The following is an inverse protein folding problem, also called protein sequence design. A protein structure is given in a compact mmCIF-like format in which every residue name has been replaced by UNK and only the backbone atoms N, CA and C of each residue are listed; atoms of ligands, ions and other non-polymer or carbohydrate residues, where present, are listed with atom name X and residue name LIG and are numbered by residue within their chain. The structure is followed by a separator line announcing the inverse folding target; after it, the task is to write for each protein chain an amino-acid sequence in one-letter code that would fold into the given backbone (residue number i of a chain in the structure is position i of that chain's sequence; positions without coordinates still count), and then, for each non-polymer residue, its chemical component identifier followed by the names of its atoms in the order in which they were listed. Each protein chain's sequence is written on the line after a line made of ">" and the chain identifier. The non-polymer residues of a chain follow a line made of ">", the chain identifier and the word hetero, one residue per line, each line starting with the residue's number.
data_IF_147305891310
#
_entry.id   IF_147305891310
#
_cell.length_a   1.000
_cell.length_b   1.000
_cell.length_c   1.000
_cell.angle_alpha   90.00
_cell.angle_beta   90.00
_cell.angle_gamma   90.00
#
_symmetry.space_group_name_H-M   'P 1'
#
loop_
_entity.id
_entity.type
_entity.pdbx_description
1 polymer ?
#
# COMPACT_ATOMS: atom_id res chain seq x y z
N UNK A 1 1.19 -7.64 -31.76
CA UNK A 1 0.73 -6.78 -30.43
C UNK A 1 1.56 -6.42 -29.10
N UNK A 2 1.75 -5.51 -28.94
CA UNK A 2 2.94 -4.99 -27.67
C UNK A 2 1.14 -5.13 -26.95
N UNK A 3 0.74 -5.44 -26.24
CA UNK A 3 0.35 -5.36 -24.96
C UNK A 3 0.64 -4.41 -23.85
N UNK A 4 0.52 -3.45 -23.66
CA UNK A 4 0.49 -2.59 -22.79
C UNK A 4 -0.08 -2.83 -21.43
N UNK A 5 0.78 -3.73 -20.39
CA UNK A 5 0.04 -4.53 -19.37
C UNK A 5 -0.52 -3.20 -18.28
N UNK A 6 -1.60 -3.33 -18.39
CA UNK A 6 -2.49 -2.12 -17.48
C UNK A 6 -2.29 -2.26 -15.59
N UNK A 7 -0.72 -2.08 -15.12
CA UNK A 7 -0.29 -1.91 -14.12
C UNK A 7 -1.31 -1.71 -12.85
N UNK A 8 -2.07 -2.66 -11.88
CA UNK A 8 -2.97 -2.03 -10.75
C UNK A 8 -1.81 -2.48 -9.26
N UNK A 9 -2.33 -1.79 -8.47
CA UNK A 9 -1.70 -1.65 -7.06
C UNK A 9 -2.69 -1.52 -5.83
N UNK A 10 -1.69 -2.34 -5.26
CA UNK A 10 -2.64 -2.62 -3.58
C UNK A 10 -1.31 -1.50 -2.57
N UNK A 11 -2.30 -1.10 -1.20
CA UNK A 11 -1.44 -0.81 -0.24
C UNK A 11 -2.03 -1.81 0.75
N UNK A 12 -0.64 -2.69 1.19
CA UNK A 12 -0.43 -3.42 2.29
C UNK A 12 -0.08 -3.17 3.70
N UNK A 13 -0.37 -3.41 4.75
CA UNK A 13 0.23 -3.02 6.53
C UNK A 13 0.66 -4.17 6.83
N UNK A 14 1.34 -3.53 7.66
CA UNK A 14 2.69 -4.98 8.11
C UNK A 14 3.36 -4.45 9.18
N UNK A 15 2.61 -5.80 10.68
CA UNK A 15 3.72 -5.51 11.76
C UNK A 15 4.46 -6.90 11.82
N UNK A 16 4.81 -6.86 13.18
CA UNK A 16 5.22 -8.17 12.99
C UNK A 16 4.44 -9.39 13.44
N UNK A 17 3.57 -9.05 13.77
CA UNK A 17 2.55 -10.59 13.98
C UNK A 17 1.12 -10.35 12.71
N UNK A 18 1.36 -9.23 12.01
CA UNK A 18 -0.36 -9.47 11.15
C UNK A 18 0.06 -8.44 9.55
N UNK A 19 -0.71 -8.79 8.57
CA UNK A 19 -0.52 -8.24 7.43
C UNK A 19 -1.89 -7.81 7.23
N UNK A 20 -2.66 -7.03 6.66
CA UNK A 20 -3.99 -6.40 6.28
C UNK A 20 -3.60 -5.79 4.74
N UNK A 21 -4.84 -6.11 3.79
CA UNK A 21 -4.92 -5.30 2.64
C UNK A 21 -5.67 -4.66 2.35
N UNK A 22 -5.74 -3.80 1.72
CA UNK A 22 -6.82 -2.57 1.49
C UNK A 22 -7.78 -2.76 0.74
N UNK A 23 -7.00 -4.20 -0.38
CA UNK A 23 -8.05 -4.48 -1.75
C UNK A 23 -7.64 -3.35 -2.88
N UNK A 24 -6.83 -2.47 -2.87
CA UNK A 24 -7.60 -1.78 -4.49
C UNK A 24 -6.77 -2.15 -5.58
N UNK A 25 -7.31 -1.66 -6.56
CA UNK A 25 -7.11 -2.20 -7.68
C UNK A 25 -6.87 -0.93 -8.39
N UNK A 26 -5.77 0.00 -8.00
CA UNK A 26 -5.39 1.35 -8.28
C UNK A 26 -4.18 1.69 -8.93
N UNK A 27 -4.31 2.97 -9.22
CA UNK A 27 -2.79 3.40 -9.87
C UNK A 27 -1.46 3.57 -8.84
N UNK A 28 -0.63 3.25 -8.90
CA UNK A 28 0.37 3.55 -7.99
C UNK A 28 0.68 4.86 -7.39
N UNK A 29 0.42 5.92 -8.22
CA UNK A 29 -0.02 7.68 -7.78
C UNK A 29 -0.76 7.75 -6.61
N UNK A 30 -2.51 6.68 -7.07
CA UNK A 30 -3.56 7.36 -6.46
C UNK A 30 -2.84 6.15 -4.89
N UNK A 31 -2.02 5.12 -4.41
CA UNK A 31 -1.69 4.85 -3.27
C UNK A 31 -0.73 5.25 -3.17
N UNK A 32 0.33 6.07 -3.56
CA UNK A 32 1.14 7.19 -2.92
C UNK A 32 0.69 8.34 -2.38
N UNK A 33 -0.70 8.79 -3.15
CA UNK A 33 -1.16 9.99 -2.58
C UNK A 33 -2.10 9.57 -1.26
N UNK A 34 -2.86 8.33 -1.08
CA UNK A 34 -3.04 7.62 -0.02
C UNK A 34 -2.28 7.85 1.35
N UNK A 35 -1.16 7.04 1.13
CA UNK A 35 -0.08 6.80 1.94
C UNK A 35 0.30 8.05 2.48
N UNK A 36 0.72 9.17 1.66
CA UNK A 36 1.18 10.57 1.86
C UNK A 36 -0.21 11.16 2.62
N UNK A 37 -1.67 11.23 2.59
CA UNK A 37 -2.73 12.17 2.99
C UNK A 37 -2.76 11.52 4.20
N UNK A 38 -2.87 10.10 4.88
CA UNK A 38 -3.06 9.04 5.95
C UNK A 38 -2.49 8.97 6.99
N UNK A 39 -1.11 8.70 6.61
CA UNK A 39 0.44 8.13 7.17
C UNK A 39 0.41 9.77 8.45
N UNK A 40 0.54 9.14 9.44
CA UNK A 40 0.33 9.67 10.70
C UNK A 40 -1.22 10.17 11.33
N UNK A 41 -1.91 9.63 10.70
CA UNK A 41 -3.49 9.79 11.19
C UNK A 41 -3.41 8.85 12.09
N UNK A 42 -5.09 8.43 12.33
CA UNK A 42 -6.16 7.81 13.06
C UNK A 42 -7.08 6.69 11.91
N UNK A 43 -6.84 7.33 10.74
CA UNK A 43 -7.89 6.55 9.73
C UNK A 43 -7.51 5.30 9.34
N UNK A 44 -8.47 4.44 9.74
CA UNK A 44 -8.57 2.80 9.08
C UNK A 44 -6.95 2.13 9.79
N UNK A 45 -6.31 1.25 9.02
CA UNK A 45 -5.22 0.70 9.52
C UNK A 45 -4.00 1.49 9.63
N UNK A 46 -3.83 2.85 9.57
CA UNK A 46 -2.97 3.75 10.08
C UNK A 46 -3.22 3.74 11.38
N UNK A 47 -3.81 3.75 12.22
CA UNK A 47 -4.38 3.82 13.59
C UNK A 47 -3.62 2.59 14.58
N UNK A 48 -3.93 1.20 13.89
CA UNK A 48 -3.90 0.34 14.41
C UNK A 48 -2.02 -0.21 13.97
N UNK A 49 -1.26 0.11 12.73
CA UNK A 49 -0.02 -0.43 12.60
C UNK A 49 0.95 0.46 12.72
N UNK A 50 0.71 1.50 13.70
CA UNK A 50 2.04 2.12 14.09
C UNK A 50 3.21 1.52 14.68
N UNK A 51 4.07 2.58 13.98
CA UNK A 51 5.74 1.30 14.31
C UNK A 51 5.51 0.48 13.27
N UNK A 52 4.89 -0.27 12.31
CA UNK A 52 4.77 -1.13 11.41
C UNK A 52 5.05 -0.67 9.78
N UNK A 53 4.76 -1.38 9.34
CA UNK A 53 5.44 -1.11 7.63
C UNK A 53 4.24 -0.94 6.68
N UNK A 54 3.96 0.72 6.19
CA UNK A 54 3.09 -0.12 4.86
C UNK A 54 3.53 -0.12 3.53
N UNK A 55 2.78 -0.58 2.53
CA UNK A 55 3.46 -0.63 1.33
C UNK A 55 2.95 -0.96 -0.04
N UNK A 56 3.30 -0.38 -0.85
CA UNK A 56 2.21 -0.39 -2.09
C UNK A 56 2.85 -2.19 -3.21
N UNK A 57 2.11 -2.73 -2.96
CA UNK A 57 2.29 -3.91 -4.14
C UNK A 57 1.70 -4.02 -5.22
N UNK A 58 2.33 -4.45 -6.34
CA UNK A 58 1.85 -4.55 -7.94
C UNK A 58 0.89 -5.97 -7.97
N UNK A 59 -0.73 -5.59 -8.31
CA UNK A 59 -1.09 -6.62 -8.31
C UNK A 59 -1.01 -7.30 -8.73
N UNK A 60 -0.51 -7.49 -10.19
CA UNK A 60 0.25 -8.41 -11.05
C UNK A 60 1.33 -8.79 -11.36
N UNK A 61 2.06 -8.59 -10.23
CA UNK A 61 3.46 -9.06 -10.02
C UNK A 61 4.23 -9.47 -8.73
N UNK A 62 3.55 -9.19 -7.72
CA UNK A 62 3.07 -9.14 -6.35
C UNK A 62 4.61 -8.44 -5.94
N UNK A 63 5.37 -7.23 -6.97
CA UNK A 63 6.28 -6.84 -5.74
C UNK A 63 6.25 -5.39 -5.01
N UNK A 64 6.70 -5.36 -4.23
CA UNK A 64 6.64 -4.40 -3.30
C UNK A 64 7.43 -2.98 -4.43
N UNK A 65 6.83 -1.84 -4.64
CA UNK A 65 7.31 -0.87 -5.33
C UNK A 65 7.21 0.04 -4.67
N UNK A 66 6.80 0.26 -3.64
CA UNK A 66 7.49 1.26 -2.07
C UNK A 66 6.80 0.74 -0.96
N UNK A 67 7.78 1.63 -0.41
CA UNK A 67 7.64 1.11 1.37
C UNK A 67 7.90 2.26 2.44
N UNK A 68 7.05 2.09 3.69
CA UNK A 68 7.78 3.38 4.60
C UNK A 68 6.98 3.03 5.97
N UNK A 69 7.30 3.43 7.25
CA UNK A 69 7.08 3.17 8.12
C UNK A 69 5.90 3.59 8.58
N UNK A 70 4.98 3.50 9.34
CA UNK A 70 3.27 3.93 9.63
C UNK A 70 3.80 4.40 10.84
N UNK A 71 3.30 6.07 10.91
CA UNK A 71 3.87 7.08 11.58
C UNK A 71 2.73 7.88 12.76
#
# INVERSE_FOLDING_TARGET
>A
MNATIKLTYNVVFNDDNNSNDKGFESTLDYCKNYIATYNGTNESYFADYKGGIVQIVCNETEEVVYEEEVR
#
